data_IF_690852955629
#
_entry.id   IF_690852955629
#
_cell.length_a   1.000
_cell.length_b   1.000
_cell.length_c   1.000
_cell.angle_alpha   90.00
_cell.angle_beta   90.00
_cell.angle_gamma   90.00
#
_symmetry.space_group_name_H-M   'P 1'
#
loop_
_entity.id
_entity.type
_entity.pdbx_description
1 polymer ?
#
# COMPACT_ATOMS: atom_id res chain seq x y z
N UNK A 1 28.59 2.52 25.05
CA UNK A 1 27.19 1.94 25.58
C UNK A 1 26.13 3.22 24.75
N UNK A 2 25.02 2.62 24.07
CA UNK A 2 24.77 1.33 23.87
C UNK A 2 23.51 1.18 22.93
N UNK A 3 24.08 0.49 21.49
CA UNK A 3 22.73 0.30 20.81
C UNK A 3 22.21 0.98 20.00
N UNK A 4 22.43 1.69 18.65
CA UNK A 4 21.97 1.81 17.48
C UNK A 4 21.12 0.52 17.00
N UNK A 5 20.87 -0.32 17.77
CA UNK A 5 19.91 -1.75 17.24
C UNK A 5 18.44 -0.97 15.99
N UNK A 6 18.64 0.26 15.81
CA UNK A 6 17.16 0.12 15.12
C UNK A 6 17.37 -0.37 13.68
N UNK A 7 17.29 -1.28 13.64
CA UNK A 7 16.74 -2.46 12.36
C UNK A 7 15.69 -1.45 11.38
N UNK A 8 16.73 -0.31 10.82
CA UNK A 8 15.63 0.54 9.59
C UNK A 8 15.51 -0.43 8.61
N UNK A 9 14.06 -0.85 8.63
CA UNK A 9 13.27 -2.23 8.12
C UNK A 9 13.07 -1.28 6.66
N UNK A 10 13.43 -1.85 5.46
CA UNK A 10 13.17 -1.05 4.14
C UNK A 10 11.85 -1.15 3.90
N UNK A 11 11.67 -0.52 2.91
CA UNK A 11 10.13 0.23 2.39
C UNK A 11 9.46 -0.62 1.83
N UNK A 12 10.78 -1.76 1.38
CA UNK A 12 9.95 -3.12 0.40
C UNK A 12 10.27 -3.87 1.41
N UNK A 13 10.39 -4.40 2.88
CA UNK A 13 10.43 -5.12 3.75
C UNK A 13 8.62 -4.98 4.35
N UNK A 14 8.37 -3.88 4.40
CA UNK A 14 6.80 -3.02 4.71
C UNK A 14 5.61 -3.52 4.04
N UNK A 15 5.99 -3.60 2.34
CA UNK A 15 5.42 -3.99 1.40
C UNK A 15 5.02 -5.49 1.30
N UNK A 16 6.40 -5.87 1.59
CA UNK A 16 6.14 -7.60 1.53
C UNK A 16 5.17 -8.18 2.69
N UNK A 17 5.44 -7.53 4.19
CA UNK A 17 4.31 -7.77 5.09
C UNK A 17 3.10 -7.24 4.89
N UNK A 18 2.58 -6.03 4.57
CA UNK A 18 1.41 -5.70 3.92
C UNK A 18 1.27 -6.70 2.90
N UNK A 19 1.40 -7.04 1.92
CA UNK A 19 0.68 -8.36 1.04
C UNK A 19 0.83 -10.06 2.11
N UNK A 20 1.69 -10.14 3.09
CA UNK A 20 1.29 -11.52 3.58
C UNK A 20 0.65 -10.70 4.31
N UNK A 21 0.41 -10.16 5.29
CA UNK A 21 -1.23 -10.06 5.91
C UNK A 21 -2.22 -9.80 5.16
N UNK A 22 -2.51 -8.73 4.21
CA UNK A 22 -3.60 -9.02 2.75
C UNK A 22 -4.44 -10.45 2.50
N UNK A 23 -3.07 -11.19 2.50
CA UNK A 23 -3.00 -12.73 1.89
C UNK A 23 -3.76 -13.17 2.73
N UNK A 24 -3.75 -13.60 3.68
CA UNK A 24 -4.71 -13.87 5.05
C UNK A 24 -6.04 -13.88 5.09
N UNK A 25 -6.74 -12.61 4.24
CA UNK A 25 -8.19 -12.39 4.16
C UNK A 25 -8.40 -11.93 3.01
N UNK A 26 -7.41 -11.62 1.47
CA UNK A 26 -8.15 -11.70 0.42
C UNK A 26 -7.49 -12.49 -0.60
N UNK A 27 -7.75 -12.98 -1.79
CA UNK A 27 -7.05 -13.60 -3.11
C UNK A 27 -6.10 -12.47 -3.88
N UNK A 28 -5.33 -12.43 -3.00
CA UNK A 28 -4.04 -11.85 -4.02
C UNK A 28 -3.14 -12.59 -4.52
N UNK A 29 -2.31 -12.61 -5.66
CA UNK A 29 -1.45 -12.97 -6.39
C UNK A 29 -0.29 -12.51 -5.11
N UNK A 30 0.71 -13.26 -6.68
CA UNK A 30 2.35 -13.64 -6.06
C UNK A 30 2.76 -11.82 -6.27
N UNK A 31 3.46 -11.37 -5.04
CA UNK A 31 4.54 -9.68 -5.28
C UNK A 31 4.88 -9.76 -6.57
N UNK A 32 5.36 -8.94 -7.36
CA UNK A 32 6.11 -8.89 -8.05
C UNK A 32 7.04 -8.06 -7.93
N UNK A 33 6.56 -6.93 -7.74
CA UNK A 33 7.27 -5.09 -7.15
C UNK A 33 6.41 -4.43 -6.99
N UNK A 34 6.60 -2.93 -6.60
CA UNK A 34 5.65 -1.74 -6.07
C UNK A 34 6.58 -0.90 -6.67
N UNK A 35 5.73 0.20 -6.84
CA UNK A 35 6.53 1.80 -7.05
C UNK A 35 5.96 2.94 -6.33
N UNK A 36 6.46 3.91 -6.10
CA UNK A 36 6.02 4.70 -5.21
C UNK A 36 5.19 5.37 -6.09
N UNK A 37 3.95 5.82 -5.71
CA UNK A 37 3.12 6.72 -6.10
C UNK A 37 3.59 8.46 -5.65
N UNK A 38 4.20 9.07 -6.02
CA UNK A 38 4.76 10.40 -6.27
C UNK A 38 3.34 11.34 -5.64
N UNK A 39 3.35 12.22 -5.00
CA UNK A 39 2.26 13.57 -4.86
C UNK A 39 2.13 13.69 -6.06
N UNK A 40 1.31 13.58 -7.19
CA UNK A 40 1.16 14.13 -8.10
C UNK A 40 0.07 15.48 -7.89
N UNK A 41 0.40 16.77 -7.64
CA UNK A 41 -0.06 18.18 -7.91
C UNK A 41 -0.59 18.22 -9.49
N UNK A 42 -1.66 17.62 -9.87
CA UNK A 42 -2.38 17.88 -11.61
C UNK A 42 -3.23 17.37 -11.59
N UNK A 43 -4.04 17.94 -12.31
CA UNK A 43 -5.67 17.73 -12.00
C UNK A 43 -5.77 16.39 -13.49
N UNK A 44 -5.75 15.82 -12.60
CA UNK A 44 -6.08 14.68 -13.39
C UNK A 44 -7.63 14.43 -13.36
N UNK A 45 -8.03 14.95 -15.19
CA UNK A 45 -9.67 14.58 -15.74
C UNK A 45 -9.62 13.24 -15.39
N UNK A 46 -10.23 12.83 -14.88
CA UNK A 46 -11.02 11.25 -15.01
C UNK A 46 -12.59 11.63 -15.16
N UNK A 47 -13.12 11.23 -16.03
CA UNK A 47 -14.42 11.45 -16.85
C UNK A 47 -15.49 10.30 -15.76
N UNK A 48 -16.25 11.72 -14.89
CA UNK A 48 -17.44 10.97 -14.03
C UNK A 48 -17.17 11.14 -12.72
N UNK A 49 -16.17 11.77 -11.91
CA UNK A 49 -16.21 11.70 -10.57
C UNK A 49 -15.25 12.45 -9.77
N UNK A 50 -15.40 13.93 -9.65
CA UNK A 50 -14.65 14.70 -9.23
C UNK A 50 -15.02 14.20 -7.62
N UNK A 51 -14.19 13.53 -7.22
CA UNK A 51 -14.30 13.48 -5.68
C UNK A 51 -12.82 13.90 -5.27
N UNK A 52 -12.56 15.07 -4.65
CA UNK A 52 -11.30 15.61 -4.07
C UNK A 52 -10.75 14.73 -3.17
N UNK A 53 -9.96 14.01 -3.81
CA UNK A 53 -8.57 12.92 -2.87
C UNK A 53 -7.71 13.82 -2.40
N UNK A 54 -7.87 14.41 -1.17
CA UNK A 54 -6.93 15.33 -0.17
C UNK A 54 -5.70 14.67 -0.28
N UNK A 55 -4.72 14.92 -0.36
CA UNK A 55 -3.23 14.34 -0.83
C UNK A 55 -2.89 12.77 -0.33
N UNK A 56 -2.99 12.04 -0.55
CA UNK A 56 -2.73 10.63 -0.74
C UNK A 56 -2.05 9.94 -2.03
N UNK A 57 -0.18 10.69 -1.75
CA UNK A 57 0.71 9.46 -1.87
C UNK A 57 0.61 8.04 -1.91
N UNK A 58 1.40 7.54 -2.02
CA UNK A 58 1.28 5.70 -1.59
C UNK A 58 2.04 5.17 -2.66
N UNK A 59 2.01 3.65 -2.30
CA UNK A 59 2.82 2.75 -3.10
C UNK A 59 1.57 1.57 -3.96
N UNK A 60 1.66 1.75 -5.28
CA UNK A 60 1.28 0.64 -6.45
C UNK A 60 1.88 -0.81 -6.44
N UNK A 61 1.46 -1.68 -5.28
CA UNK A 61 1.96 -3.16 -5.58
C UNK A 61 1.06 -3.79 -6.22
N UNK A 62 2.40 -4.15 -8.01
CA UNK A 62 1.76 -5.17 -9.09
C UNK A 62 2.56 -6.84 -8.42
N UNK A 63 0.93 -7.41 -8.87
CA UNK A 63 1.54 -9.16 -8.66
C UNK A 63 1.79 -9.76 -10.03
N UNK A 64 2.00 -10.73 -10.05
CA UNK A 64 2.52 -11.75 -10.90
C UNK A 64 1.37 -12.28 -12.52
N UNK A 65 -0.02 -12.03 -11.66
CA UNK A 65 -1.11 -11.93 -12.76
C UNK A 65 -1.41 -10.82 -13.23
N UNK A 66 -0.73 -9.84 -13.28
CA UNK A 66 -0.42 -8.71 -14.26
C UNK A 66 -1.75 -7.25 -13.39
N UNK A 67 -2.46 -7.93 -12.38
CA UNK A 67 -3.19 -7.16 -10.91
C UNK A 67 -2.11 -5.92 -10.33
N UNK A 68 -2.73 -4.70 -10.03
CA UNK A 68 -2.74 -3.94 -8.90
C UNK A 68 -2.96 -3.78 -8.33
N UNK A 69 -2.59 -3.00 -7.25
CA UNK A 69 -3.58 -2.70 -5.23
C UNK A 69 -2.20 -1.55 -5.15
N UNK A 70 -3.24 -0.35 -4.52
CA UNK A 70 -2.30 0.52 -4.40
C UNK A 70 -3.07 1.03 -2.69
N UNK A 71 -1.32 0.67 -2.17
CA UNK A 71 -1.35 1.35 -0.43
C UNK A 71 -1.50 2.82 -0.27
N UNK A 72 -1.86 3.32 0.76
CA UNK A 72 -1.34 4.63 1.19
C UNK A 72 -0.80 4.94 1.69
N UNK A 73 -0.01 5.84 1.73
CA UNK A 73 1.35 5.96 2.90
C UNK A 73 1.05 6.12 4.24
N UNK A 74 -0.96 6.28 4.47
CA UNK A 74 -1.13 5.99 5.91
C UNK A 74 -1.26 4.94 6.50
N UNK A 75 -1.60 3.96 5.21
CA UNK A 75 -1.73 2.60 5.27
C UNK A 75 0.01 2.24 5.59
N UNK A 76 1.11 2.56 5.27
CA UNK A 76 1.98 2.42 5.21
C UNK A 76 2.74 2.79 6.93
N UNK A 77 2.19 3.49 7.73
CA UNK A 77 2.61 4.18 8.92
C UNK A 77 2.03 3.11 9.90
N UNK A 78 1.17 2.31 9.73
CA UNK A 78 0.33 1.63 10.36
C UNK A 78 1.24 -0.12 9.99
N UNK A 79 1.46 -0.05 9.07
CA UNK A 79 2.40 -1.47 8.32
C UNK A 79 2.38 -2.75 9.49
N UNK A 80 2.69 -2.56 10.18
CA UNK A 80 2.95 -3.81 12.11
C UNK A 80 1.89 -3.42 12.88
N UNK A 81 0.74 -2.82 12.60
CA UNK A 81 -0.02 -3.16 13.22
C UNK A 81 -0.93 -4.47 13.39
N UNK A 82 -1.49 -4.66 14.93
CA UNK A 82 -1.62 -6.16 14.37
C UNK A 82 -3.47 -5.99 14.26
N UNK A 83 -4.10 -4.97 13.76
CA UNK A 83 -4.88 -4.82 13.48
C UNK A 83 -5.24 -4.17 12.32
N UNK A 84 -3.86 -4.07 11.43
CA UNK A 84 -3.73 -3.45 10.29
C UNK A 84 -4.88 -4.17 8.77
N UNK A 85 -5.32 -5.52 9.15
CA UNK A 85 -6.22 -5.80 8.03
C UNK A 85 -7.84 -5.28 8.13
N UNK A 86 -7.77 -5.67 9.67
CA UNK A 86 -9.27 -5.03 9.68
C UNK A 86 -9.39 -3.18 9.70
N UNK A 87 -8.71 -2.85 9.59
CA UNK A 87 -8.19 -1.07 9.25
C UNK A 87 -8.16 -0.69 7.88
N UNK A 88 -7.61 -1.52 7.59
CA UNK A 88 -6.95 -0.96 6.04
C UNK A 88 -7.51 -2.03 4.86
N UNK A 89 -7.85 -2.95 5.35
CA UNK A 89 -7.95 -4.38 4.37
C UNK A 89 -8.82 -4.27 2.98
N UNK A 90 -10.00 -3.72 3.69
CA UNK A 90 -10.89 -3.02 2.26
C UNK A 90 -10.40 -2.26 1.35
N UNK A 91 -10.13 -1.02 2.26
CA UNK A 91 -9.97 0.04 1.75
C UNK A 91 -8.42 -0.27 0.58
N UNK A 92 -7.46 -1.07 0.96
CA UNK A 92 -6.94 -1.37 -0.17
C UNK A 92 -6.89 -2.51 -0.93
N UNK A 93 -7.62 -3.36 -0.68
CA UNK A 93 -8.31 -4.22 -1.79
C UNK A 93 -9.15 -3.69 -2.72
N UNK A 94 -9.86 -3.01 -2.19
CA UNK A 94 -10.53 -2.02 -3.42
C UNK A 94 -10.57 -1.45 -4.16
N UNK A 95 -9.00 -0.81 -4.37
CA UNK A 95 -7.87 -0.60 -5.21
C UNK A 95 -7.74 -1.19 -5.85
N UNK A 96 -7.80 -2.68 -6.25
CA UNK A 96 -6.84 -3.95 -7.23
C UNK A 96 -7.78 -3.35 -8.42
N UNK A 97 -7.06 -3.56 -9.24
CA UNK A 97 -6.98 -3.54 -10.73
C UNK A 97 -6.47 -4.52 -11.72
#
# INVERSE_FOLDING_TARGET
>A
MAEQSGNHIGIEDKIVHIVKQMRNKYPLGKYEMAFHLDNYKGEAFYDRVIESIEDVGGFRIRFTDKSTMDVPISAMKDWDKPNFVDKWGEIIYKTKR
#
